data_IF_596016197486
#
_entry.id   IF_596016197486
#
_cell.length_a   1.000
_cell.length_b   1.000
_cell.length_c   1.000
_cell.angle_alpha   90.00
_cell.angle_beta   90.00
_cell.angle_gamma   90.00
#
_symmetry.space_group_name_H-M   'P 1'
#
loop_
_entity.id
_entity.type
_entity.pdbx_description
1 polymer ?
#
# COMPACT_ATOMS: atom_id res chain seq x y z
N UNK A 1 -20.56 9.40 0.79
CA UNK A 1 -19.31 9.34 1.02
C UNK A 1 -18.16 9.68 1.30
N UNK A 2 -17.63 10.33 2.55
CA UNK A 2 -16.18 11.07 2.61
C UNK A 2 -15.19 10.60 2.31
N UNK A 3 -14.16 11.25 1.72
CA UNK A 3 -12.89 11.28 1.01
C UNK A 3 -12.14 10.14 2.10
N UNK A 4 -11.14 8.85 1.71
CA UNK A 4 -10.72 8.33 2.11
C UNK A 4 -9.20 8.17 1.47
N UNK A 5 -8.23 7.53 2.27
CA UNK A 5 -6.42 7.30 2.22
C UNK A 5 -6.19 6.19 2.42
N UNK A 6 -5.07 5.83 1.39
CA UNK A 6 -4.60 4.49 1.77
C UNK A 6 -2.84 5.04 1.99
N UNK A 7 -2.65 4.13 2.87
CA UNK A 7 -1.06 4.72 3.37
C UNK A 7 0.04 3.43 2.69
N UNK A 8 1.15 3.47 1.86
CA UNK A 8 2.17 2.54 1.48
C UNK A 8 2.85 2.22 2.49
N UNK A 9 3.91 1.92 2.96
CA UNK A 9 4.55 1.08 3.53
C UNK A 9 5.28 0.16 3.04
N UNK A 10 6.98 -0.26 3.02
CA UNK A 10 7.51 -1.64 2.77
C UNK A 10 8.08 -2.31 3.73
N UNK A 11 9.25 -1.91 3.97
CA UNK A 11 10.34 -2.20 5.31
C UNK A 11 9.60 -1.70 6.63
N UNK A 12 9.35 -1.99 7.68
CA UNK A 12 10.06 -1.53 8.97
C UNK A 12 11.00 -2.09 9.52
N UNK A 13 12.09 -1.40 8.92
CA UNK A 13 13.10 -1.75 9.76
C UNK A 13 14.10 -0.67 9.64
N UNK A 14 15.86 -0.77 10.16
CA UNK A 14 16.66 0.13 9.97
C UNK A 14 17.12 0.10 8.85
N UNK A 15 17.27 0.84 7.68
CA UNK A 15 17.74 0.93 6.51
C UNK A 15 19.39 0.48 6.69
N UNK A 16 19.96 -0.65 5.63
CA UNK A 16 21.17 -1.56 5.73
C UNK A 16 22.32 -0.70 4.38
N UNK A 17 21.75 -0.52 3.45
CA UNK A 17 21.82 0.48 2.55
C UNK A 17 21.21 1.48 2.29
N UNK A 18 21.93 2.84 1.43
CA UNK A 18 21.54 4.39 0.88
C UNK A 18 20.21 3.90 0.41
N UNK A 19 19.87 3.01 -0.54
CA UNK A 19 18.64 2.88 -1.27
C UNK A 19 17.45 2.86 -0.38
N UNK A 20 18.05 1.88 0.66
CA UNK A 20 16.87 1.38 1.69
C UNK A 20 16.09 2.43 2.18
N UNK A 21 16.50 3.01 2.33
CA UNK A 21 16.67 4.56 3.52
C UNK A 21 15.01 5.06 2.92
N UNK A 22 14.78 5.32 1.41
CA UNK A 22 13.11 5.04 0.78
C UNK A 22 12.46 4.26 1.49
N UNK A 23 12.63 2.91 1.66
CA UNK A 23 11.55 2.07 1.87
C UNK A 23 11.80 1.46 3.14
N UNK A 24 12.73 1.66 3.72
CA UNK A 24 12.87 1.13 5.44
C UNK A 24 12.39 2.43 6.24
N UNK A 25 11.48 2.19 7.15
CA UNK A 25 11.21 2.63 7.98
C UNK A 25 11.14 2.15 9.07
N UNK A 26 12.13 3.12 10.21
CA UNK A 26 12.39 2.91 11.27
C UNK A 26 11.73 2.30 12.34
N UNK A 27 11.84 1.00 13.53
CA UNK A 27 10.40 0.40 13.85
C UNK A 27 9.78 1.64 15.14
N UNK A 28 10.69 2.52 15.41
CA UNK A 28 10.52 3.62 16.47
C UNK A 28 9.59 4.86 15.41
N UNK A 29 9.87 4.94 14.64
CA UNK A 29 9.33 5.91 13.24
C UNK A 29 7.72 5.54 12.90
N UNK A 30 7.67 3.75 12.20
CA UNK A 30 6.34 3.20 12.45
C UNK A 30 5.75 3.30 13.94
N UNK A 31 6.06 3.17 14.56
CA UNK A 31 4.87 3.21 15.75
C UNK A 31 4.66 4.79 15.88
N UNK A 32 5.43 5.61 16.49
CA UNK A 32 4.81 7.28 16.04
C UNK A 32 4.28 7.17 14.80
N UNK A 33 4.14 6.78 13.75
CA UNK A 33 3.11 7.26 12.43
C UNK A 33 1.63 6.50 12.92
N UNK A 34 1.65 5.81 13.46
CA UNK A 34 0.63 4.51 14.09
C UNK A 34 -0.14 5.94 15.31
N UNK A 35 0.66 5.67 16.17
CA UNK A 35 0.27 6.66 17.50
C UNK A 35 -0.10 7.74 16.99
N UNK A 36 0.40 8.68 15.97
CA UNK A 36 0.00 9.91 15.61
C UNK A 36 -1.52 9.31 14.50
N UNK A 37 -1.66 8.47 13.77
CA UNK A 37 -3.32 8.08 13.16
C UNK A 37 -4.22 8.55 14.34
N UNK A 38 -4.00 7.41 15.28
CA UNK A 38 -4.83 7.18 16.27
C UNK A 38 -5.38 8.49 17.07
N UNK A 39 -4.26 9.03 17.76
CA UNK A 39 -4.38 10.53 18.79
C UNK A 39 -5.12 11.78 17.67
N UNK A 40 -4.45 11.91 16.56
CA UNK A 40 -5.23 12.53 15.30
C UNK A 40 -6.99 12.14 15.32
N UNK A 41 -7.29 10.88 16.00
CA UNK A 41 -8.75 10.79 15.31
C UNK A 41 -9.10 10.03 13.63
N UNK A 42 -8.25 9.71 13.01
CA UNK A 42 -8.19 8.66 12.06
C UNK A 42 -8.65 7.30 12.18
N UNK A 43 -9.82 6.92 11.29
CA UNK A 43 -10.25 5.70 11.34
C UNK A 43 -9.76 4.93 10.58
N UNK A 44 -8.57 3.88 11.09
CA UNK A 44 -7.99 3.32 10.40
C UNK A 44 -8.99 1.89 9.92
N UNK A 45 -8.98 1.64 8.58
CA UNK A 45 -9.89 0.54 8.17
C UNK A 45 -9.00 -0.55 7.65
N UNK A 46 -9.66 -1.75 6.85
CA UNK A 46 -9.37 -2.41 6.31
C UNK A 46 -9.96 -2.43 4.84
N UNK A 47 -9.21 -3.18 3.98
CA UNK A 47 -9.14 -2.46 2.28
C UNK A 47 -10.88 -3.98 1.99
N UNK A 48 -10.99 -4.39 2.67
CA UNK A 48 -12.71 -5.18 2.86
C UNK A 48 -13.20 -4.05 2.97
N UNK A 49 -13.00 -3.21 3.97
CA UNK A 49 -14.27 -2.08 4.24
C UNK A 49 -14.48 -1.26 3.40
N UNK A 50 -12.98 -1.31 2.67
CA UNK A 50 -13.29 -0.11 1.54
C UNK A 50 -13.87 -0.54 -0.06
N UNK A 51 -13.60 -1.92 0.16
CA UNK A 51 -14.09 -2.73 -0.83
C UNK A 51 -16.11 -2.56 -1.04
N UNK A 52 -16.17 -2.84 0.45
CA UNK A 52 -17.66 -3.22 0.67
C UNK A 52 -18.65 -1.35 0.64
N UNK A 53 -17.88 -0.29 0.38
CA UNK A 53 -17.94 1.24 0.53
C UNK A 53 -18.20 1.35 -1.08
N UNK A 54 -17.11 0.77 -1.97
CA UNK A 54 -17.40 0.97 -3.13
C UNK A 54 -18.22 0.29 -3.99
N UNK A 55 -18.28 -0.67 -3.26
CA UNK A 55 -19.32 -1.65 -3.81
C UNK A 55 -21.24 -1.43 -3.65
N UNK A 56 -20.93 -0.54 -2.93
CA UNK A 56 -22.40 0.46 -2.05
C UNK A 56 -22.66 -0.40 -0.97
N UNK A 57 -21.82 -1.55 -0.32
CA UNK A 57 -22.72 -2.17 0.76
C UNK A 57 -22.20 -1.71 2.57
N UNK A 58 -21.32 -0.31 2.18
CA UNK A 58 -20.87 0.04 3.48
C UNK A 58 -20.88 1.84 2.99
N UNK A 59 -20.45 2.25 4.63
CA UNK A 59 -20.24 3.80 4.73
C UNK A 59 -19.25 4.20 5.31
N UNK A 60 -17.55 4.39 4.81
CA UNK A 60 -16.91 4.44 5.20
C UNK A 60 -17.05 5.79 6.39
N UNK A 61 -16.42 5.84 7.54
CA UNK A 61 -16.09 6.94 8.73
C UNK A 61 -15.30 8.34 7.44
N UNK A 62 -15.16 9.45 8.66
CA UNK A 62 -14.82 10.34 8.18
C UNK A 62 -13.30 10.33 8.79
N UNK A 63 -12.33 10.95 7.86
CA UNK A 63 -11.35 10.46 8.07
C UNK A 63 -10.50 8.87 7.99
N UNK A 64 -11.50 7.88 7.27
CA UNK A 64 -10.78 6.97 6.80
C UNK A 64 -9.16 6.59 6.33
N UNK A 65 -8.53 5.95 7.00
CA UNK A 65 -7.31 5.90 6.37
C UNK A 65 -7.04 4.29 6.55
N UNK A 66 -6.52 3.45 5.22
CA UNK A 66 -6.08 1.78 5.24
C UNK A 66 -4.47 2.14 5.26
N UNK A 67 -4.15 0.86 5.94
CA UNK A 67 -2.62 0.90 6.38
C UNK A 67 -2.12 -0.38 5.22
N UNK A 68 -1.25 -0.73 4.45
CA UNK A 68 -0.72 -1.42 3.36
C UNK A 68 0.92 -0.96 3.70
N UNK A 69 1.12 -2.58 2.96
CA UNK A 69 3.09 -2.56 3.63
C UNK A 69 2.73 -3.72 1.84
N UNK A 70 3.67 -3.51 1.05
CA UNK A 70 3.96 -4.15 -0.30
C UNK A 70 5.56 -5.14 0.01
N UNK A 71 5.91 -6.04 -0.99
CA UNK A 71 6.41 -6.84 -1.06
C UNK A 71 6.45 -7.73 -0.15
N UNK A 72 6.02 -8.03 1.15
CA UNK A 72 6.14 -9.11 2.37
C UNK A 72 7.04 -9.53 2.91
N UNK A 73 8.37 -8.19 2.96
CA UNK A 73 9.46 -8.12 3.83
C UNK A 73 8.91 -9.26 4.94
N UNK A 74 10.07 -9.58 6.11
CA UNK A 74 9.81 -10.11 7.06
C UNK A 74 9.76 -9.40 8.51
N UNK A 75 10.33 -8.31 8.08
CA UNK A 75 9.95 -6.87 9.22
C UNK A 75 8.73 -6.86 9.62
N UNK A 76 7.90 -7.14 8.81
CA UNK A 76 6.54 -6.72 8.45
C UNK A 76 5.86 -7.62 9.84
N UNK A 77 6.50 -9.16 10.32
CA UNK A 77 6.03 -9.66 11.17
C UNK A 77 6.66 -9.43 12.68
N UNK A 78 8.08 -9.12 12.47
CA UNK A 78 9.06 -8.81 13.49
C UNK A 78 8.67 -7.58 13.86
N UNK A 79 8.41 -6.50 13.42
CA UNK A 79 8.53 -5.17 13.72
C UNK A 79 7.35 -4.41 13.99
N UNK A 80 6.53 -4.55 12.08
CA UNK A 80 5.26 -3.59 12.50
C UNK A 80 4.11 -4.17 13.26
N UNK A 81 3.32 -5.64 12.80
CA UNK A 81 3.20 -6.52 13.09
C UNK A 81 2.29 -6.22 14.75
N UNK A 82 3.59 -6.34 15.86
CA UNK A 82 3.30 -5.88 17.31
C UNK A 82 3.07 -4.71 17.24
N UNK A 83 2.84 -3.59 16.59
CA UNK A 83 2.61 -2.24 16.66
C UNK A 83 0.74 -1.94 16.64
N UNK A 84 1.08 -2.83 15.43
CA UNK A 84 -0.88 -2.89 14.59
C UNK A 84 -1.36 -3.79 15.93
N UNK A 85 -1.09 -5.19 16.69
CA UNK A 85 -2.06 -5.64 16.88
C UNK A 85 -2.27 -4.68 18.59
N UNK A 86 -1.49 -4.33 19.30
CA UNK A 86 -1.05 -3.59 20.22
C UNK A 86 -2.03 -2.45 19.89
N UNK A 87 -2.39 -1.61 19.07
CA UNK A 87 -3.23 -0.72 18.67
C UNK A 87 -4.41 -1.05 17.78
N UNK A 88 -4.69 -2.40 17.74
CA UNK A 88 -5.69 -2.98 16.80
C UNK A 88 -6.05 -2.40 15.92
N UNK A 89 -5.20 -1.92 14.66
CA UNK A 89 -4.96 -1.09 13.82
C UNK A 89 -4.79 -2.31 12.40
N UNK A 90 -6.19 -2.77 11.97
CA UNK A 90 -6.04 -3.56 10.52
C UNK A 90 -4.71 -2.69 9.55
N UNK A 91 -4.39 -3.83 9.09
CA UNK A 91 -3.34 -4.18 7.73
C UNK A 91 -3.56 -4.62 6.84
N UNK A 92 -3.03 -4.62 5.63
CA UNK A 92 -2.84 -5.45 4.43
C UNK A 92 -1.64 -5.64 4.14
N UNK A 93 -0.91 -6.81 3.70
CA UNK A 93 0.35 -7.13 3.60
C UNK A 93 0.30 -7.54 1.70
N UNK A 94 0.99 -7.00 1.32
CA UNK A 94 0.69 -7.67 -0.21
C UNK A 94 2.42 -8.33 -0.59
N UNK A 95 1.58 -9.77 -1.09
CA UNK A 95 2.80 -10.38 -0.94
C UNK A 95 3.65 -10.89 -2.65
N UNK A 96 4.46 -11.05 -2.84
CA UNK A 96 5.51 -11.69 -3.91
C UNK A 96 5.55 -12.54 -3.92
N UNK A 97 4.29 -14.07 -3.87
CA UNK A 97 4.33 -14.81 -3.96
C UNK A 97 5.32 -16.23 -3.83
N UNK A 98 6.24 -15.97 -4.76
CA UNK A 98 7.31 -16.96 -5.49
C UNK A 98 8.70 -16.30 -4.44
N UNK A 99 8.54 -15.48 -3.38
CA UNK A 99 9.67 -15.02 -2.81
C UNK A 99 9.52 -15.61 -1.12
N UNK A 100 8.26 -15.78 -0.77
CA UNK A 100 7.79 -16.19 0.80
C UNK A 100 8.87 -17.79 0.93
N UNK A 101 9.48 -17.13 2.40
CA UNK A 101 10.11 -17.92 2.63
C UNK A 101 11.50 -17.77 2.55
N UNK A 102 11.86 -16.47 1.49
CA UNK A 102 12.92 -16.82 1.00
C UNK A 102 13.59 -14.95 0.50
N UNK A 103 14.20 -14.64 -0.32
CA UNK A 103 14.54 -13.22 0.08
C UNK A 103 14.23 -12.51 -1.59
N UNK A 104 14.01 -10.99 -1.36
CA UNK A 104 14.14 -9.96 -2.25
C UNK A 104 14.70 -9.85 -3.46
N UNK A 105 14.88 -10.92 -4.04
CA UNK A 105 15.68 -11.60 -5.00
C UNK A 105 15.82 -10.30 -6.28
N UNK A 106 14.47 -9.77 -6.52
CA UNK A 106 14.43 -8.90 -7.61
C UNK A 106 14.81 -7.59 -7.32
N UNK A 107 15.69 -7.25 -6.38
CA UNK A 107 16.33 -6.03 -5.86
C UNK A 107 17.51 -6.20 -6.15
N UNK A 108 18.23 -7.45 -6.58
CA UNK A 108 19.64 -8.23 -6.72
C UNK A 108 20.56 -6.85 -7.49
N UNK A 109 21.16 -6.62 -7.76
CA UNK A 109 22.47 -5.82 -8.60
C UNK A 109 21.49 -4.08 -8.60
N UNK A 110 20.68 -4.07 -7.59
CA UNK A 110 20.28 -2.51 -7.89
C UNK A 110 20.72 -1.73 -6.38
N UNK A 111 21.63 -2.23 -5.67
CA UNK A 111 22.30 -1.56 -4.64
C UNK A 111 21.83 -1.55 -3.27
N UNK A 112 20.26 -2.13 -3.30
CA UNK A 112 19.36 -2.84 -2.16
C UNK A 112 20.08 -4.01 -1.00
N UNK A 113 19.65 -3.61 -0.45
CA UNK A 113 20.26 -5.20 0.84
C UNK A 113 19.31 -6.08 0.29
N UNK A 114 19.97 -7.29 0.68
CA UNK A 114 19.29 -8.72 0.75
C UNK A 114 18.42 -8.57 1.90
N UNK A 115 16.99 -8.79 1.59
CA UNK A 115 16.15 -9.24 3.06
C UNK A 115 15.27 -10.29 2.97
N UNK A 116 15.27 -10.97 3.86
CA UNK A 116 14.31 -11.82 4.01
C UNK A 116 12.70 -11.85 4.19
N UNK A 117 11.93 -12.36 3.09
CA UNK A 117 10.41 -12.26 3.54
C UNK A 117 9.95 -12.99 4.23
N UNK A 118 8.43 -12.79 4.38
CA UNK A 118 7.57 -13.40 5.09
C UNK A 118 7.74 -15.06 4.80
N UNK A 119 7.57 -16.06 5.55
CA UNK A 119 7.54 -17.07 5.78
C UNK A 119 5.95 -17.81 5.90
N UNK A 120 5.06 -18.52 5.26
CA UNK A 120 4.17 -19.40 5.02
C UNK A 120 3.34 -19.48 6.55
N UNK A 121 4.48 -19.73 7.49
CA UNK A 121 4.13 -19.84 9.04
C UNK A 121 3.90 -18.18 9.56
N UNK A 122 4.66 -17.54 9.53
CA UNK A 122 4.15 -16.15 9.70
C UNK A 122 2.94 -15.57 8.88
N UNK A 123 3.23 -15.80 7.58
CA UNK A 123 1.30 -15.24 6.98
C UNK A 123 0.62 -15.92 7.47
N UNK A 124 0.30 -16.84 7.71
CA UNK A 124 -0.96 -17.56 8.55
C UNK A 124 -1.31 -17.26 9.96
N UNK A 125 -0.43 -16.93 10.65
CA UNK A 125 -0.30 -16.85 11.88
C UNK A 125 -0.97 -15.12 11.86
N UNK A 126 -0.29 -14.10 11.05
CA UNK A 126 -0.70 -12.75 11.23
C UNK A 126 -1.93 -12.76 10.61
N UNK A 127 -2.67 -14.05 9.65
CA UNK A 127 -3.84 -13.99 8.99
C UNK A 127 -4.86 -14.49 9.87
N UNK A 128 -4.52 -15.35 11.20
CA UNK A 128 -5.16 -15.63 12.68
C UNK A 128 -5.49 -14.25 13.12
N UNK A 129 -5.05 -13.58 13.39
CA UNK A 129 -4.95 -12.64 14.13
C UNK A 129 -5.62 -11.17 13.38
N UNK A 130 -6.01 -11.22 12.09
CA UNK A 130 -6.67 -10.43 11.80
C UNK A 130 -5.84 -9.10 10.71
N UNK A 131 -4.54 -9.87 10.45
CA UNK A 131 -4.01 -9.09 9.18
C UNK A 131 -4.34 -9.56 7.80
N UNK A 132 -5.18 -8.80 6.88
CA UNK A 132 -4.90 -9.21 5.31
C UNK A 132 -3.72 -9.57 4.12
N UNK A 133 -3.94 -10.50 3.49
CA UNK A 133 -3.08 -10.28 2.80
C UNK A 133 -3.49 -10.37 1.46
N UNK A 134 -3.03 -9.13 0.77
CA UNK A 134 -3.23 -9.43 -1.15
C UNK A 134 -1.92 -10.08 -1.47
N UNK A 135 -1.62 -9.74 -3.26
CA UNK A 135 -1.04 -10.18 -4.12
C UNK A 135 -0.52 -9.11 -4.92
N UNK A 136 1.02 -9.47 -4.71
CA UNK A 136 1.74 -8.65 -5.21
C UNK A 136 2.67 -9.05 -6.71
N UNK A 137 1.65 -9.88 -6.95
CA UNK A 137 2.69 -11.30 -8.52
C UNK A 137 3.06 -11.84 -7.30
N UNK A 138 3.55 -13.04 -8.64
CA UNK A 138 4.44 -14.26 -8.64
C UNK A 138 6.26 -14.08 -8.30
N UNK A 139 6.22 -12.86 -9.45
CA UNK A 139 7.99 -12.61 -9.29
C UNK A 139 8.09 -11.23 -8.96
N UNK A 140 7.08 -10.26 -8.98
CA UNK A 140 7.52 -9.12 -9.12
C UNK A 140 7.81 -7.98 -10.10
N UNK A 141 7.46 -8.95 -11.49
CA UNK A 141 8.29 -8.11 -12.78
C UNK A 141 6.99 -6.63 -13.01
N UNK A 142 7.56 -5.78 -14.13
CA UNK A 142 6.81 -5.10 -14.61
C UNK A 142 5.54 -5.62 -15.74
N UNK A 143 4.65 -5.64 -15.26
CA UNK A 143 3.46 -6.22 -15.62
C UNK A 143 2.97 -5.26 -17.44
N UNK A 144 3.80 -4.53 -17.59
CA UNK A 144 3.21 -3.64 -18.78
C UNK A 144 4.47 -3.90 -19.56
N UNK A 145 5.47 -4.70 -19.42
CA UNK A 145 6.65 -4.71 -20.26
C UNK A 145 6.61 -7.03 -20.61
N UNK A 146 5.25 -7.63 -20.37
CA UNK A 146 4.74 -8.68 -20.15
C UNK A 146 4.18 -8.82 -21.29
N UNK A 147 3.98 -10.14 -22.42
CA UNK A 147 2.82 -10.39 -23.09
C UNK A 147 1.56 -10.96 -22.59
N UNK A 148 0.30 -10.85 -22.90
CA UNK A 148 -0.70 -11.44 -21.94
C UNK A 148 -0.91 -12.28 -21.36
N UNK A 149 -0.48 -13.25 -21.38
CA UNK A 149 -0.32 -14.54 -21.22
C UNK A 149 0.68 -14.87 -20.13
N UNK A 150 1.59 -14.27 -20.39
CA UNK A 150 2.60 -13.76 -18.50
C UNK A 150 2.11 -13.14 -17.52
N UNK A 151 1.32 -12.27 -18.01
CA UNK A 151 0.56 -11.13 -17.28
C UNK A 151 -0.69 -11.84 -16.37
N UNK A 152 -0.87 -12.87 -17.32
CA UNK A 152 -2.56 -13.76 -16.45
C UNK A 152 -1.97 -15.10 -15.87
N UNK A 153 -0.96 -15.60 -16.19
CA UNK A 153 0.39 -16.67 -15.35
C UNK A 153 0.71 -16.21 -13.68
N UNK A 154 1.13 -14.45 -13.97
CA UNK A 154 1.88 -13.92 -12.65
C UNK A 154 0.50 -13.70 -12.23
N UNK A 155 -0.57 -13.01 -12.46
CA UNK A 155 -2.29 -13.05 -11.75
C UNK A 155 -2.58 -14.32 -10.93
N UNK A 156 -2.93 -15.07 -11.94
CA UNK A 156 -3.53 -16.35 -11.50
C UNK A 156 -2.57 -17.19 -10.72
N UNK A 157 -1.35 -17.44 -11.10
CA UNK A 157 -0.66 -18.51 -9.79
C UNK A 157 -0.14 -17.69 -8.74
N UNK A 158 0.04 -15.76 -8.31
CA UNK A 158 0.05 -15.34 -7.37
C UNK A 158 -1.44 -15.58 -6.62
N UNK A 159 -2.47 -15.56 -7.31
CA UNK A 159 -3.91 -15.55 -6.38
C UNK A 159 -3.61 -17.18 -5.99
N UNK A 160 -3.30 -17.78 -6.57
CA UNK A 160 -3.67 -19.20 -6.23
C UNK A 160 -2.75 -19.61 -5.13
N UNK A 161 -1.54 -19.39 -5.04
CA UNK A 161 -0.79 -19.56 -4.06
C UNK A 161 -0.92 -18.45 -2.92
N UNK A 162 -1.34 -17.32 -2.83
CA UNK A 162 -2.14 -17.45 -1.37
C UNK A 162 -3.69 -17.96 -0.90
N UNK A 163 -4.71 -18.06 -1.97
CA UNK A 163 -5.80 -18.67 -1.38
C UNK A 163 -5.50 -20.35 -0.42
N UNK A 164 -4.43 -21.14 -1.39
CA UNK A 164 -3.75 -22.07 -0.92
C UNK A 164 -3.17 -22.49 0.25
N UNK A 165 -2.04 -21.50 0.85
CA UNK A 165 -1.61 -21.25 1.94
C UNK A 165 -2.13 -20.32 2.81
N UNK A 166 -3.48 -19.57 2.24
CA UNK A 166 -4.05 -18.77 3.54
C UNK A 166 -5.45 -19.97 3.98
N UNK A 167 -5.70 -20.56 3.04
CA UNK A 167 -7.39 -21.51 3.01
C UNK A 167 -8.33 -20.53 3.28
N UNK A 168 -8.45 -19.34 2.58
CA UNK A 168 -9.25 -18.41 1.93
C UNK A 168 -9.01 -17.35 0.83
N UNK A 169 -10.66 -16.95 0.30
CA UNK A 169 -10.44 -15.71 -0.96
C UNK A 169 -9.04 -14.84 -0.51
N UNK A 170 -8.75 -14.08 -1.91
CA UNK A 170 -7.87 -13.31 -1.42
C UNK A 170 -8.45 -12.16 -2.58
N UNK A 171 -9.06 -10.76 -1.84
CA UNK A 171 -9.33 -9.75 -2.14
C UNK A 171 -8.98 -8.92 -3.12
N UNK A 172 -7.71 -8.60 -2.07
CA UNK A 172 -6.60 -7.34 -3.47
C UNK A 172 -5.47 -7.39 -3.88
N UNK A 173 -5.28 -6.54 -4.91
CA UNK A 173 -4.03 -7.21 -5.35
C UNK A 173 -3.23 -5.33 -5.34
N UNK A 174 -1.58 -5.45 -5.47
CA UNK A 174 -0.97 -4.04 -5.94
C UNK A 174 -0.27 -4.40 -7.04
N UNK A 175 0.28 -3.10 -7.61
CA UNK A 175 0.81 -3.40 -9.17
C UNK A 175 2.20 -3.09 -8.83
N UNK A 176 3.36 -4.15 -9.30
CA UNK A 176 4.79 -3.57 -8.85
C UNK A 176 4.97 -2.47 -9.36
N UNK A 177 5.71 -1.77 -8.64
CA UNK A 177 6.41 -0.51 -9.07
C UNK A 177 5.01 0.62 -9.58
N UNK A 178 3.91 0.53 -9.81
CA UNK A 178 2.99 0.79 -9.95
C UNK A 178 2.92 1.17 -11.60
N UNK A 179 3.38 0.12 -11.88
CA UNK A 179 2.87 0.43 -13.45
C UNK A 179 1.60 -0.54 -13.80
N UNK A 180 1.18 0.16 -14.64
CA UNK A 180 -0.51 -0.18 -15.04
C UNK A 180 -0.94 0.60 -15.85
N UNK A 181 -1.11 0.21 -17.31
CA UNK A 181 -2.00 -0.01 -18.04
C UNK A 181 -3.49 -0.56 -18.19
N UNK A 182 -4.28 -0.02 -18.93
CA UNK A 182 -5.89 -0.38 -19.31
C UNK A 182 -5.82 -2.12 -19.49
N UNK A 183 -4.72 -2.67 -20.51
CA UNK A 183 -4.88 -4.26 -20.70
C UNK A 183 -4.55 -4.89 -19.21
N UNK A 184 -3.19 -4.28 -18.50
CA UNK A 184 -2.73 -4.98 -17.34
C UNK A 184 -3.98 -4.60 -16.11
N UNK A 185 -4.62 -3.30 -16.34
CA UNK A 185 -5.69 -3.23 -15.34
C UNK A 185 -6.92 -4.06 -15.62
N UNK A 186 -7.61 -4.58 -16.50
CA UNK A 186 -8.46 -5.76 -16.95
C UNK A 186 -7.86 -7.08 -16.56
N UNK A 187 -7.06 -7.12 -16.90
CA UNK A 187 -6.59 -8.74 -16.56
C UNK A 187 -6.45 -8.75 -15.19
N UNK A 188 -6.16 -7.97 -14.10
CA UNK A 188 -6.03 -7.77 -12.73
C UNK A 188 -7.94 -8.13 -12.32
N UNK A 189 -8.89 -7.68 -13.06
CA UNK A 189 -10.05 -7.51 -12.81
C UNK A 189 -10.63 -8.85 -13.44
N UNK A 190 -10.12 -9.93 -14.76
CA UNK A 190 -10.49 -10.99 -15.12
C UNK A 190 -9.69 -11.94 -14.20
N UNK A 191 -8.18 -11.59 -13.35
CA UNK A 191 -8.15 -12.81 -12.41
C UNK A 191 -8.91 -12.86 -11.18
N UNK A 192 -10.12 -12.07 -11.19
CA UNK A 192 -11.16 -11.93 -10.43
C UNK A 192 -10.29 -11.63 -8.78
N UNK A 193 -9.23 -10.62 -9.12
CA UNK A 193 -9.18 -9.67 -7.59
C UNK A 193 -10.36 -8.56 -7.56
N UNK A 194 -10.97 -8.36 -6.45
CA UNK A 194 -11.93 -7.18 -5.97
C UNK A 194 -11.39 -5.97 -6.44
N UNK A 195 -10.24 -5.78 -5.63
CA UNK A 195 -9.93 -3.82 -5.66
C UNK A 195 -8.23 -4.34 -6.71
N UNK A 196 -7.76 -2.91 -6.40
CA UNK A 196 -6.08 -3.19 -6.80
C UNK A 196 -5.87 -1.54 -6.42
N UNK A 197 -4.38 -1.73 -5.62
CA UNK A 197 -3.76 -0.46 -5.23
C UNK A 197 -2.51 -0.12 -6.57
N UNK A 198 -2.49 1.35 -6.78
CA UNK A 198 -1.53 1.82 -7.48
C UNK A 198 -0.96 2.40 -6.92
N UNK A 199 0.39 3.30 -7.21
CA UNK A 199 1.15 3.94 -6.38
C UNK A 199 0.97 5.23 -6.81
N UNK A 200 0.04 5.75 -7.12
CA UNK A 200 -0.51 7.13 -7.32
C UNK A 200 -1.03 7.83 -6.83
N UNK A 201 -0.66 9.07 -5.77
CA UNK A 201 -0.83 9.99 -4.95
C UNK A 201 -2.36 10.57 -5.39
N UNK A 202 -3.35 10.73 -3.89
CA UNK A 202 -4.37 11.43 -4.10
C UNK A 202 -5.57 11.23 -3.14
N UNK A 203 -6.51 11.49 -2.89
CA UNK A 203 -7.93 11.24 -2.10
C UNK A 203 -8.66 9.92 -3.24
N UNK A 204 -9.10 9.06 -2.47
CA UNK A 204 -9.99 7.95 -2.97
C UNK A 204 -11.16 8.64 -2.79
N UNK A 205 -12.48 8.17 -2.88
CA UNK A 205 -13.94 8.52 -3.44
C UNK A 205 -14.78 7.44 -3.77
N UNK A 206 -15.74 7.32 -3.49
CA UNK A 206 -16.69 6.44 -4.17
C UNK A 206 -16.37 6.13 -5.51
N UNK A 207 -16.16 7.80 -6.52
CA UNK A 207 -16.27 7.68 -7.63
C UNK A 207 -14.66 6.51 -8.19
N UNK A 208 -13.97 6.27 -7.62
CA UNK A 208 -12.44 6.45 -7.62
C UNK A 208 -12.68 4.64 -8.29
N UNK A 209 -11.93 4.36 -9.64
CA UNK A 209 -11.74 3.19 -9.92
C UNK A 209 -11.09 2.26 -9.19
N UNK A 210 -11.88 1.22 -8.44
CA UNK A 210 -11.80 0.16 -7.12
C UNK A 210 -10.11 -0.55 -7.64
N UNK A 211 -10.05 -0.09 -9.16
CA UNK A 211 -8.61 -1.15 -9.74
C UNK A 211 -7.70 -0.16 -9.96
N UNK A 212 -7.37 0.78 -9.16
CA UNK A 212 -6.35 1.93 -9.56
C UNK A 212 -6.75 2.64 -8.06
N UNK A 213 -7.06 2.03 -6.78
CA UNK A 213 -6.91 3.00 -5.51
C UNK A 213 -5.72 3.93 -4.87
N UNK A 214 -5.64 4.75 -4.88
CA UNK A 214 -4.40 5.82 -5.04
C UNK A 214 -3.65 5.61 -3.94
N UNK A 215 -2.59 5.16 -3.52
CA UNK A 215 -1.95 5.82 -2.15
C UNK A 215 -0.76 6.96 -1.43
N UNK A 216 -0.25 7.12 -0.89
CA UNK A 216 0.35 7.80 -0.21
C UNK A 216 1.59 6.82 0.12
N UNK A 217 2.63 6.92 -0.67
CA UNK A 217 3.96 6.65 -0.20
C UNK A 217 4.45 6.83 1.01
N UNK A 218 4.03 6.40 1.73
CA UNK A 218 5.88 6.68 3.16
C UNK A 218 6.96 6.28 2.96
N UNK A 219 7.77 7.00 3.31
CA UNK A 219 9.46 6.96 3.03
C UNK A 219 10.03 6.98 4.29
N UNK A 220 10.99 5.95 4.37
CA UNK A 220 12.09 6.05 5.97
C UNK A 220 12.29 7.26 6.63
N UNK A 221 11.99 8.00 5.76
CA UNK A 221 12.43 9.29 6.67
C UNK A 221 11.42 9.60 6.64
N UNK A 222 10.38 9.84 6.72
CA UNK A 222 9.25 10.71 6.65
C UNK A 222 8.90 10.73 8.44
N UNK A 223 9.74 12.03 8.59
CA UNK A 223 9.31 12.05 10.28
C UNK A 223 7.62 12.41 10.36
N UNK A 224 6.75 12.44 11.56
CA UNK A 224 5.75 12.42 11.75
C UNK A 224 5.29 13.79 11.45
N UNK A 225 5.85 14.69 11.24
CA UNK A 225 5.37 16.23 10.30
C UNK A 225 4.87 16.11 8.75
N UNK A 226 5.89 15.00 8.36
CA UNK A 226 5.87 14.81 7.11
C UNK A 226 4.36 13.90 6.66
N UNK A 227 4.42 12.71 7.36
CA UNK A 227 2.98 12.15 7.47
C UNK A 227 1.87 12.88 7.67
N UNK A 228 1.84 13.85 8.85
CA UNK A 228 0.88 14.72 8.68
C UNK A 228 0.42 15.71 7.83
N UNK A 229 1.59 16.19 6.77
CA UNK A 229 1.75 16.90 5.47
C UNK A 229 0.87 16.08 4.55
N UNK A 230 1.43 15.09 4.48
CA UNK A 230 0.56 13.77 3.39
C UNK A 230 -0.43 13.15 3.27
N UNK A 231 -1.21 13.40 4.56
CA UNK A 231 -2.39 13.01 4.95
C UNK A 231 -3.46 13.99 5.00
N UNK A 232 -2.98 15.21 4.78
CA UNK A 232 -3.55 16.64 4.79
C UNK A 232 -3.52 16.78 3.03
N UNK A 233 -2.99 17.32 2.60
CA UNK A 233 -2.82 16.96 1.03
C UNK A 233 -2.91 16.08 0.36
N UNK A 234 -2.93 14.34 0.79
CA UNK A 234 -2.92 13.03 0.00
C UNK A 234 -1.99 13.24 -1.04
N UNK A 235 -0.80 13.42 -0.82
CA UNK A 235 0.51 13.70 -1.70
C UNK A 235 1.70 13.20 -1.22
N UNK A 236 2.58 12.42 -2.09
CA UNK A 236 4.02 12.27 -1.80
C UNK A 236 4.82 12.83 -1.98
N UNK A 237 4.95 14.07 -1.96
CA UNK A 237 5.87 15.25 -1.74
C UNK A 237 5.36 15.87 -0.51
N UNK A 238 6.31 16.00 0.71
CA UNK A 238 6.01 16.37 2.43
C UNK A 238 7.42 17.75 1.99
N UNK A 239 7.42 18.76 1.89
CA UNK A 239 8.49 19.96 2.29
C UNK A 239 7.76 20.80 3.27
N UNK A 240 8.82 21.65 4.03
CA UNK A 240 8.36 22.94 4.48
C UNK A 240 7.83 24.20 4.21
N UNK A 241 8.17 24.19 2.49
CA UNK A 241 7.20 25.00 1.76
C UNK A 241 6.41 24.53 1.16
N UNK A 242 5.81 23.37 1.00
CA UNK A 242 5.12 22.53 0.27
C UNK A 242 3.71 23.46 0.73
N UNK A 243 3.02 23.65 1.61
CA UNK A 243 1.61 24.01 1.99
C UNK A 243 1.22 25.66 1.49
N UNK A 244 2.96 26.15 1.63
CA UNK A 244 2.45 27.31 0.91
C UNK A 244 2.53 27.43 -0.60
N UNK A 245 3.23 26.90 -1.57
CA UNK A 245 3.65 26.23 -2.90
C UNK A 245 1.86 26.14 -3.62
N UNK A 246 1.33 24.92 -2.25
CA UNK A 246 -0.27 24.71 -2.75
C UNK A 246 -1.20 25.46 -2.31
N UNK A 247 -1.26 26.55 -1.20
CA UNK A 247 -2.07 27.07 -1.37
C UNK A 247 -1.97 28.89 -2.50
N UNK A 248 -0.41 29.04 -2.40
CA UNK A 248 -0.37 30.02 -4.02
C UNK A 248 -0.57 29.25 -5.01
N UNK A 249 -0.90 28.36 -5.53
CA UNK A 249 -0.97 27.71 -6.95
C UNK A 249 -2.48 28.13 -6.77
N UNK A 250 -3.27 27.27 -5.77
CA UNK A 250 -4.77 27.20 -5.71
C UNK A 250 -5.21 28.85 -5.55
N UNK A 251 -4.49 29.95 -4.77
CA UNK A 251 -5.11 31.21 -5.11
C UNK A 251 -4.92 31.91 -6.90
N UNK A 252 -4.05 31.30 -7.16
CA UNK A 252 -3.33 31.60 -8.70
C UNK A 252 -4.78 30.93 -9.41
N UNK A 253 -4.49 29.66 -8.90
CA UNK A 253 -5.74 29.38 -10.20
C UNK A 253 -7.25 29.96 -10.48
N UNK A 254 -7.43 30.09 -9.36
CA UNK A 254 -9.10 31.32 -8.73
C UNK A 254 -8.60 32.30 -9.34
N UNK A 255 -7.62 33.17 -9.48
CA UNK A 255 -7.04 34.68 -9.88
C UNK A 255 -7.91 34.24 -11.43
N UNK A 256 -6.66 33.32 -12.25
CA UNK A 256 -7.11 33.36 -13.47
C UNK A 256 -8.23 32.38 -14.37
N UNK A 257 -8.57 32.10 -13.57
CA UNK A 257 -10.19 30.98 -13.46
C UNK A 257 -11.30 31.86 -13.58
N UNK A 258 -11.20 33.48 -12.83
CA UNK A 258 -11.98 34.45 -13.21
C UNK A 258 -12.50 35.43 -14.23
N UNK A 259 -11.13 35.39 -14.40
CA UNK A 259 -10.97 35.95 -15.57
C UNK A 259 -11.03 35.60 -17.42
N UNK A 260 -12.25 34.79 -17.53
CA UNK A 260 -12.95 34.52 -18.44
C UNK A 260 -13.68 34.47 -18.44
#
# INVERSE_FOLDING_TARGET
MSRFLVLMYHMVSEPKEPPDARFACPPALFERHMAYLVRRGFRVVSLEEIYGALTGGLSLPDRSVAVTFDDGYADNYENAWPVLERLGIPATVFLVTGAVGRSNHWMEGRGFSRRRMLSWSQVREMSDRGVSFGSHTASHPRLTELSPMQVEDELVSSRRALEDGLGKPVLSFAYPYGLVNDEVREAVERAGYGLACSTRSGFNRRETDRFLLRRIEVYGTDRVWRLAQKLTFAMNDASPFFPLKYYWNRALARWIGKGI
#
